data_IF_690358965883
#
_entry.id   IF_690358965883
#
_cell.length_a   1.000
_cell.length_b   1.000
_cell.length_c   1.000
_cell.angle_alpha   90.00
_cell.angle_beta   90.00
_cell.angle_gamma   90.00
#
_symmetry.space_group_name_H-M   'P 1'
#
loop_
_entity.id
_entity.type
_entity.pdbx_description
1 polymer ?
#
# COMPACT_ATOMS: atom_id res chain seq x y z
N UNK A 1 -10.22 -17.36 -69.06
CA UNK A 1 -10.97 -17.30 -67.74
C UNK A 1 -10.20 -17.30 -66.64
N UNK A 2 -10.65 -16.59 -65.41
CA UNK A 2 -9.46 -16.30 -64.19
C UNK A 2 -11.08 -17.09 -63.26
N UNK A 3 -10.08 -17.36 -62.18
CA UNK A 3 -11.37 -18.19 -61.31
C UNK A 3 -11.24 -17.14 -59.78
N UNK A 4 -12.65 -16.79 -59.85
CA UNK A 4 -12.79 -16.64 -58.33
C UNK A 4 -12.98 -17.47 -57.39
N UNK A 5 -12.05 -17.22 -56.35
CA UNK A 5 -11.24 -18.01 -54.92
C UNK A 5 -12.29 -17.66 -54.09
N UNK A 6 -13.08 -18.12 -53.51
CA UNK A 6 -13.65 -17.48 -52.28
C UNK A 6 -13.49 -17.13 -51.30
N UNK A 7 -13.42 -16.02 -50.45
CA UNK A 7 -12.57 -15.82 -49.28
C UNK A 7 -13.80 -15.95 -48.27
N UNK A 8 -14.84 -16.03 -48.46
CA UNK A 8 -16.18 -16.17 -47.25
C UNK A 8 -15.52 -17.05 -45.61
N UNK A 9 -14.81 -18.42 -46.09
CA UNK A 9 -15.19 -18.85 -44.73
C UNK A 9 -13.95 -18.39 -44.11
N UNK A 10 -12.70 -17.92 -44.34
CA UNK A 10 -11.89 -17.33 -43.23
C UNK A 10 -12.40 -16.25 -42.26
N UNK A 11 -13.27 -15.34 -42.70
CA UNK A 11 -13.65 -14.27 -41.86
C UNK A 11 -14.59 -15.19 -40.69
N UNK A 12 -15.06 -15.80 -41.23
CA UNK A 12 -16.09 -16.80 -39.92
C UNK A 12 -15.40 -17.59 -38.53
N UNK A 13 -14.08 -17.89 -39.53
CA UNK A 13 -13.26 -18.92 -38.55
C UNK A 13 -12.59 -18.12 -37.57
N UNK A 14 -12.21 -16.87 -38.33
CA UNK A 14 -11.25 -16.04 -37.44
C UNK A 14 -12.07 -15.45 -36.49
N UNK A 15 -13.50 -14.95 -36.26
CA UNK A 15 -14.41 -14.40 -35.32
C UNK A 15 -14.52 -15.24 -34.52
N UNK A 16 -14.87 -16.60 -34.96
CA UNK A 16 -15.16 -18.06 -33.59
C UNK A 16 -13.78 -18.29 -32.69
N UNK A 17 -12.46 -17.85 -33.43
CA UNK A 17 -11.20 -18.04 -32.58
C UNK A 17 -11.20 -17.25 -32.14
N UNK A 18 -11.25 -15.89 -31.96
CA UNK A 18 -11.32 -14.64 -31.51
C UNK A 18 -11.99 -14.73 -30.15
N UNK A 19 -13.43 -15.13 -30.70
CA UNK A 19 -14.38 -14.85 -29.28
C UNK A 19 -13.27 -16.08 -28.35
N UNK A 20 -13.36 -17.14 -28.54
CA UNK A 20 -12.18 -18.20 -27.74
C UNK A 20 -11.15 -17.90 -26.78
N UNK A 21 -10.64 -16.73 -27.38
CA UNK A 21 -9.47 -16.31 -27.24
C UNK A 21 -9.35 -14.83 -26.21
N UNK A 22 -10.50 -14.46 -26.76
CA UNK A 22 -11.11 -13.21 -25.31
C UNK A 22 -11.75 -14.05 -24.38
N UNK A 23 -12.39 -15.25 -24.41
CA UNK A 23 -13.15 -15.52 -23.29
C UNK A 23 -11.77 -16.54 -22.15
N UNK A 24 -10.88 -17.21 -22.69
CA UNK A 24 -10.08 -17.40 -22.47
C UNK A 24 -8.96 -16.41 -21.80
N UNK A 25 -9.27 -15.24 -22.14
CA UNK A 25 -8.33 -13.92 -21.37
C UNK A 25 -8.90 -13.50 -20.42
N UNK A 26 -10.46 -13.44 -20.64
CA UNK A 26 -11.20 -13.29 -19.77
C UNK A 26 -11.12 -14.15 -18.63
N UNK A 27 -11.04 -15.62 -18.32
CA UNK A 27 -10.74 -16.02 -17.27
C UNK A 27 -9.60 -15.61 -16.75
N UNK A 28 -8.65 -16.01 -17.39
CA UNK A 28 -7.13 -15.53 -16.98
C UNK A 28 -7.02 -14.20 -15.77
N UNK A 29 -7.75 -13.12 -16.69
CA UNK A 29 -7.93 -11.90 -15.65
C UNK A 29 -8.53 -11.95 -14.64
N UNK A 30 -9.80 -12.97 -14.49
CA UNK A 30 -10.47 -13.41 -13.03
C UNK A 30 -9.58 -14.10 -12.29
N UNK A 31 -8.59 -14.97 -12.59
CA UNK A 31 -7.86 -15.83 -11.97
C UNK A 31 -7.01 -14.80 -11.23
N UNK A 32 -6.23 -14.01 -12.19
CA UNK A 32 -5.38 -13.24 -11.53
C UNK A 32 -5.98 -12.49 -10.83
N UNK A 33 -6.76 -11.76 -10.12
CA UNK A 33 -7.71 -11.32 -10.02
C UNK A 33 -7.96 -11.70 -7.97
N UNK A 34 -8.51 -13.15 -8.32
CA UNK A 34 -8.58 -13.83 -7.24
C UNK A 34 -7.07 -14.06 -6.47
N UNK A 35 -5.89 -14.36 -7.48
CA UNK A 35 -4.31 -14.61 -6.62
C UNK A 35 -4.48 -13.22 -5.83
N UNK A 36 -4.21 -12.05 -6.82
CA UNK A 36 -3.90 -11.15 -5.84
C UNK A 36 -5.05 -10.70 -4.58
N UNK A 37 -6.30 -10.75 -4.73
CA UNK A 37 -6.94 -10.77 -3.75
C UNK A 37 -6.87 -12.05 -2.88
N UNK A 38 -6.23 -12.86 -2.98
CA UNK A 38 -5.88 -13.82 -2.13
C UNK A 38 -4.31 -13.62 -1.27
N UNK A 39 -3.24 -13.25 -1.77
CA UNK A 39 -2.15 -12.29 -1.33
C UNK A 39 -2.55 -11.66 -0.53
N UNK A 40 -2.92 -10.71 -1.24
CA UNK A 40 -3.67 -9.56 -0.40
C UNK A 40 -4.14 -9.82 1.39
N UNK A 41 -4.62 -10.44 1.05
CA UNK A 41 -5.54 -10.88 2.43
C UNK A 41 -4.62 -11.80 3.51
N UNK A 42 -3.73 -12.72 2.81
CA UNK A 42 -2.72 -13.44 3.56
C UNK A 42 -1.75 -12.47 4.13
N UNK A 43 -1.37 -11.15 3.41
CA UNK A 43 -0.52 -10.16 4.17
C UNK A 43 -1.39 -9.52 5.48
N UNK A 44 -2.27 -9.00 4.92
CA UNK A 44 -3.58 -8.07 5.47
C UNK A 44 -3.74 -8.88 6.95
N UNK A 45 -3.58 -10.17 6.87
CA UNK A 45 -4.09 -10.74 8.12
C UNK A 45 -3.31 -10.06 9.12
N UNK A 46 -2.23 -10.13 9.06
CA UNK A 46 -0.81 -10.20 9.81
C UNK A 46 -0.55 -8.58 10.38
N UNK A 47 -1.34 -7.78 9.54
CA UNK A 47 -0.99 -6.15 9.81
C UNK A 47 -1.63 -5.96 10.96
N UNK A 48 -0.42 -5.17 11.91
CA UNK A 48 -1.34 -4.34 13.52
C UNK A 48 -2.44 -3.40 12.99
N UNK A 49 -2.99 -3.22 13.82
CA UNK A 49 -4.02 -2.46 13.64
C UNK A 49 -3.91 -0.77 13.72
N UNK A 50 -4.03 -0.14 12.68
CA UNK A 50 -3.24 1.06 12.05
C UNK A 50 -3.21 2.34 13.10
N UNK A 51 -4.81 2.17 13.98
CA UNK A 51 -4.93 2.92 14.97
C UNK A 51 -3.60 3.31 16.08
N UNK A 52 -2.94 1.92 16.33
CA UNK A 52 -2.05 1.69 17.26
C UNK A 52 -0.71 2.63 16.42
N UNK A 53 -0.26 3.18 15.50
CA UNK A 53 0.60 3.60 14.91
C UNK A 53 0.13 4.92 15.11
N UNK A 54 -0.79 5.58 15.89
CA UNK A 54 -0.60 7.15 16.53
C UNK A 54 -0.71 7.06 17.39
N UNK A 55 -0.59 5.55 18.44
CA UNK A 55 -0.63 5.95 20.18
C UNK A 55 1.27 5.27 20.63
N UNK A 56 2.00 5.67 19.58
CA UNK A 56 3.35 5.59 19.73
C UNK A 56 3.55 6.65 20.91
N UNK A 57 3.67 6.40 22.24
CA UNK A 57 4.03 6.76 23.12
C UNK A 57 5.48 7.51 22.80
N UNK A 58 5.64 8.34 21.94
CA UNK A 58 7.05 9.22 22.06
C UNK A 58 7.55 9.49 23.24
N UNK A 59 8.39 8.69 23.74
CA UNK A 59 9.04 8.83 25.09
C UNK A 59 10.03 10.18 24.97
N UNK A 60 9.29 10.98 25.92
CA UNK A 60 9.66 12.66 26.27
C UNK A 60 10.55 12.58 27.34
N UNK A 61 11.43 13.44 26.63
CA UNK A 61 12.42 13.68 27.64
C UNK A 61 11.65 14.54 29.27
N UNK A 62 12.51 14.07 30.22
CA UNK A 62 12.16 14.53 31.71
C UNK A 62 13.35 15.41 32.18
N UNK A 63 12.71 16.65 32.59
CA UNK A 63 13.84 18.08 32.55
C UNK A 63 13.59 18.14 34.19
N UNK A 64 14.61 18.16 34.66
CA UNK A 64 14.88 18.32 36.34
C UNK A 64 15.44 19.84 36.03
N UNK A 65 14.48 20.50 37.27
CA UNK A 65 15.20 22.46 37.24
C UNK A 65 15.70 22.10 38.54
N UNK A 66 16.67 23.42 38.98
CA UNK A 66 16.48 24.06 40.29
C UNK A 66 15.57 24.01 41.21
N UNK A 67 15.41 24.52 42.05
CA UNK A 67 13.76 25.12 43.06
C UNK A 67 13.55 26.01 42.37
N UNK A 68 14.16 27.26 42.14
CA UNK A 68 13.43 28.09 41.22
C UNK A 68 12.91 28.05 40.13
N UNK A 69 12.99 26.75 39.31
CA UNK A 69 12.36 26.40 38.39
C UNK A 69 13.23 27.27 36.42
N UNK A 70 14.31 27.86 37.28
CA UNK A 70 15.18 28.77 35.92
C UNK A 70 16.53 28.13 35.63
N UNK A 71 17.14 27.17 36.33
CA UNK A 71 18.27 26.31 35.73
C UNK A 71 18.09 24.91 35.45
N UNK A 72 18.43 24.73 34.07
CA UNK A 72 17.97 23.22 33.81
C UNK A 72 19.17 22.43 34.84
N UNK A 73 19.28 21.34 35.33
CA UNK A 73 19.99 20.76 35.98
C UNK A 73 20.14 19.13 35.49
N UNK A 74 19.16 18.72 34.73
CA UNK A 74 19.12 17.33 34.10
C UNK A 74 18.22 17.55 33.11
N UNK A 75 18.20 16.41 32.17
CA UNK A 75 17.65 16.18 31.38
C UNK A 75 17.31 14.40 30.61
N UNK A 76 16.75 13.96 31.97
CA UNK A 76 16.20 12.17 31.12
C UNK A 76 15.89 12.16 29.95
N UNK A 77 16.32 11.83 29.13
CA UNK A 77 15.65 11.00 28.14
C UNK A 77 16.36 9.47 27.77
N UNK A 78 15.91 9.05 27.02
CA UNK A 78 16.19 7.97 26.29
C UNK A 78 16.75 7.51 25.63
N UNK A 79 16.68 7.11 24.33
CA UNK A 79 17.83 6.79 23.17
C UNK A 79 18.29 7.91 22.24
N UNK A 80 16.88 8.63 22.11
CA UNK A 80 16.48 9.87 21.59
C UNK A 80 16.43 10.96 22.35
N UNK A 81 17.10 12.44 22.20
CA UNK A 81 16.58 13.23 23.19
C UNK A 81 15.39 14.18 21.85
N UNK A 82 14.45 13.97 22.57
CA UNK A 82 13.31 14.79 21.80
C UNK A 82 12.55 15.65 22.63
N UNK A 83 12.57 17.05 22.31
CA UNK A 83 11.89 18.03 23.06
C UNK A 83 11.04 18.43 22.57
N UNK A 84 9.69 18.80 23.16
CA UNK A 84 8.26 19.05 22.14
C UNK A 84 8.33 20.48 21.82
N UNK A 85 8.24 21.66 20.60
CA UNK A 85 8.50 22.04 20.40
C UNK A 85 7.25 22.75 19.82
N UNK A 86 6.31 23.95 20.70
CA UNK A 86 5.01 24.54 20.25
C UNK A 86 5.41 25.02 19.12
N UNK A 87 4.37 24.75 18.05
CA UNK A 87 3.85 24.86 16.13
C UNK A 87 4.40 26.34 16.42
N UNK A 88 4.33 27.51 16.92
CA UNK A 88 4.65 28.85 16.75
C UNK A 88 5.92 29.00 16.97
N UNK A 89 6.75 27.94 17.50
CA UNK A 89 7.94 28.09 17.29
C UNK A 89 9.00 27.74 16.60
N UNK A 90 8.30 26.98 15.46
CA UNK A 90 8.82 26.35 14.48
C UNK A 90 8.47 27.66 12.89
N UNK A 91 10.10 27.64 12.75
CA UNK A 91 10.29 28.58 11.64
C UNK A 91 9.80 28.61 10.02
#
# INVERSE_FOLDING_TARGET
MRYYRPYFNSVKKRRKWLKKVLTLAGYFVLAAIILVAGIFIYFAKDLPNPSKISERQITQSTKIYDRTGTVLLYDVHGEEKRTVVPFDQIS
#
